data_IF_638856152466
#
_entry.id   IF_638856152466
#
_cell.length_a   1.000
_cell.length_b   1.000
_cell.length_c   1.000
_cell.angle_alpha   90.00
_cell.angle_beta   90.00
_cell.angle_gamma   90.00
#
_symmetry.space_group_name_H-M   'P 1'
#
loop_
_entity.id
_entity.type
_entity.pdbx_description
1 polymer ?
#
# COMPACT_ATOMS: atom_id res chain seq x y z
N UNK A 1 10.28 -19.37 2.18
CA UNK A 1 9.35 -19.23 1.59
C UNK A 1 8.40 -19.59 -0.27
N UNK A 2 7.47 -20.11 -0.42
CA UNK A 2 7.43 -20.73 -1.60
C UNK A 2 7.68 -19.41 -2.69
N UNK A 3 8.81 -18.92 -3.56
CA UNK A 3 8.98 -18.00 -4.60
C UNK A 3 8.01 -18.09 -5.71
N UNK A 4 7.58 -19.40 -5.67
CA UNK A 4 6.25 -19.07 -6.80
C UNK A 4 4.86 -18.39 -6.42
N UNK A 5 5.02 -19.20 -4.98
CA UNK A 5 3.24 -18.53 -4.32
C UNK A 5 3.54 -16.90 -4.62
N UNK A 6 4.89 -16.47 -3.68
CA UNK A 6 5.33 -14.90 -3.90
C UNK A 6 5.40 -14.24 -5.38
N UNK A 7 5.64 -14.76 -5.87
CA UNK A 7 5.43 -14.41 -7.51
C UNK A 7 3.94 -14.20 -8.46
N UNK A 8 3.45 -15.01 -7.61
CA UNK A 8 2.07 -15.38 -8.04
C UNK A 8 1.14 -13.68 -7.44
N UNK A 9 1.46 -13.89 -6.17
CA UNK A 9 1.00 -12.64 -5.31
C UNK A 9 1.41 -11.60 -5.99
N UNK A 10 2.51 -11.10 -5.92
CA UNK A 10 3.42 -10.35 -6.95
C UNK A 10 2.79 -9.77 -8.35
N UNK A 11 2.22 -10.72 -9.09
CA UNK A 11 2.06 -10.17 -10.48
C UNK A 11 0.30 -9.81 -10.42
N UNK A 12 -0.41 -10.58 -9.11
CA UNK A 12 -1.80 -10.03 -9.18
C UNK A 12 -1.74 -8.83 -8.62
N UNK A 13 -0.95 -8.45 -6.93
CA UNK A 13 -1.39 -7.21 -7.00
C UNK A 13 -0.65 -6.20 -8.12
N UNK A 14 0.21 -6.14 -8.51
CA UNK A 14 0.75 -5.50 -9.59
C UNK A 14 -0.06 -4.97 -10.72
N UNK A 15 -0.96 -6.19 -11.33
CA UNK A 15 -1.93 -6.11 -12.24
C UNK A 15 -3.29 -5.09 -11.99
N UNK A 16 -3.81 -5.84 -10.81
CA UNK A 16 -5.01 -4.90 -9.65
C UNK A 16 -4.39 -3.46 -9.29
N UNK A 17 -3.23 -3.18 -8.79
CA UNK A 17 -2.49 -1.64 -8.93
C UNK A 17 -2.59 -0.73 -10.45
N UNK A 18 -2.23 -1.35 -11.40
CA UNK A 18 -1.72 -1.11 -12.48
C UNK A 18 -3.19 -0.95 -12.89
N UNK A 19 -3.96 -1.64 -13.01
CA UNK A 19 -5.26 -2.16 -14.07
C UNK A 19 -6.35 -0.70 -13.15
N UNK A 20 -6.31 -0.06 -11.87
CA UNK A 20 -6.75 1.00 -10.90
C UNK A 20 -6.11 2.10 -11.12
N UNK A 21 -5.54 2.01 -11.14
CA UNK A 21 -4.20 3.23 -11.94
C UNK A 21 -4.97 3.78 -13.10
N UNK A 22 -4.14 3.34 -14.21
CA UNK A 22 -4.88 3.54 -15.61
C UNK A 22 -6.48 3.84 -15.27
N UNK A 23 -7.02 3.18 -14.88
CA UNK A 23 -8.31 3.20 -14.53
C UNK A 23 -8.97 5.01 -14.17
N UNK A 24 -8.25 5.17 -12.98
CA UNK A 24 -7.93 7.15 -12.42
C UNK A 24 -7.52 7.65 -13.53
N UNK A 25 -6.62 7.54 -13.96
CA UNK A 25 -6.19 8.32 -15.53
C UNK A 25 -7.31 8.66 -16.36
N UNK A 26 -8.27 7.33 -16.88
CA UNK A 26 -9.50 7.75 -17.58
C UNK A 26 -10.25 8.33 -16.61
N UNK A 27 -10.88 8.16 -15.40
CA UNK A 27 -11.26 8.99 -14.51
C UNK A 27 -11.74 10.05 -14.40
N UNK A 28 -10.06 10.68 -14.01
CA UNK A 28 -9.91 12.17 -14.32
C UNK A 28 -9.74 13.00 -15.48
N UNK A 29 -9.76 12.49 -16.58
CA UNK A 29 -9.83 12.72 -17.61
C UNK A 29 -11.85 13.47 -17.59
N UNK A 30 -11.97 11.94 -17.68
CA UNK A 30 -13.39 12.14 -17.73
C UNK A 30 -14.23 12.94 -16.68
N UNK A 31 -13.95 13.31 -15.54
CA UNK A 31 -14.73 13.60 -14.68
C UNK A 31 -13.41 14.86 -13.73
N UNK A 32 -12.75 15.55 -14.35
CA UNK A 32 -12.06 16.31 -13.33
C UNK A 32 -12.12 17.25 -12.37
N UNK A 33 -13.27 17.81 -12.91
CA UNK A 33 -14.08 18.43 -11.70
C UNK A 33 -14.26 17.69 -10.18
N UNK A 34 -14.73 16.57 -10.60
CA UNK A 34 -15.24 15.35 -9.72
C UNK A 34 -14.34 14.77 -8.88
N UNK A 35 -12.86 14.60 -9.74
CA UNK A 35 -11.71 13.78 -8.97
C UNK A 35 -11.08 15.12 -8.43
N UNK A 36 -10.74 16.53 -8.46
CA UNK A 36 -10.28 17.65 -7.68
C UNK A 36 -11.58 17.44 -6.35
N UNK A 37 -12.75 17.55 -6.59
CA UNK A 37 -13.05 17.42 -5.55
C UNK A 37 -13.21 16.18 -4.38
N UNK A 38 -12.85 15.03 -5.03
CA UNK A 38 -12.80 13.82 -4.44
C UNK A 38 -11.50 13.73 -3.46
N UNK A 39 -10.36 14.44 -4.14
CA UNK A 39 -8.95 14.28 -3.32
C UNK A 39 -9.17 15.57 -2.59
N UNK A 40 -10.17 16.59 -2.67
CA UNK A 40 -9.91 17.80 -1.39
C UNK A 40 -10.77 16.99 -0.42
N UNK A 41 -11.80 16.11 -0.58
CA UNK A 41 -12.20 15.81 0.56
C UNK A 41 -12.10 14.72 1.13
N UNK A 42 -10.90 13.86 1.01
CA UNK A 42 -10.10 13.27 1.40
C UNK A 42 -8.68 13.76 2.31
N UNK A 43 -8.22 14.99 1.48
CA UNK A 43 -7.22 15.92 2.08
C UNK A 43 -7.78 16.29 3.36
N UNK A 44 -9.23 16.53 3.32
CA UNK A 44 -10.07 17.85 4.90
C UNK A 44 -10.05 16.50 5.67
N UNK A 45 -10.59 15.40 5.05
CA UNK A 45 -10.33 13.89 5.98
C UNK A 45 -9.51 13.69 6.34
N UNK A 46 -8.19 13.78 6.06
CA UNK A 46 -7.18 13.55 7.07
C UNK A 46 -7.00 14.09 7.56
N UNK A 47 -6.90 15.65 7.40
CA UNK A 47 -6.82 16.77 8.24
C UNK A 47 -7.68 16.81 9.82
N UNK A 48 -8.96 16.58 9.19
CA UNK A 48 -9.57 16.39 10.49
C UNK A 48 -9.66 14.91 11.53
N UNK A 49 -8.95 13.73 11.06
CA UNK A 49 -8.73 12.76 10.95
C UNK A 49 -7.45 12.67 12.28
N UNK A 50 -6.57 13.44 12.00
CA UNK A 50 -5.39 13.53 13.00
C UNK A 50 -4.93 15.36 13.24
N UNK A 51 -5.80 15.42 14.17
CA UNK A 51 -5.73 16.77 14.51
C UNK A 51 -4.55 17.35 14.96
N UNK A 52 -3.09 16.51 14.93
CA UNK A 52 -1.78 17.23 15.26
C UNK A 52 -1.02 16.75 13.87
N UNK A 53 -1.34 16.90 12.37
CA UNK A 53 -0.96 16.75 10.92
C UNK A 53 -0.05 18.08 10.99
N UNK A 54 0.91 18.58 11.91
CA UNK A 54 1.65 19.89 10.98
C UNK A 54 2.19 19.97 9.76
N UNK A 55 1.30 21.22 9.16
CA UNK A 55 1.62 21.55 8.17
C UNK A 55 3.64 21.33 7.65
N UNK A 56 3.92 20.96 6.89
CA UNK A 56 5.24 21.28 6.25
C UNK A 56 6.28 22.53 6.82
N UNK A 57 5.60 23.42 6.86
CA UNK A 57 6.06 24.86 7.34
C UNK A 57 5.92 24.71 9.26
N UNK A 58 5.45 24.37 9.86
CA UNK A 58 5.12 23.98 11.22
C UNK A 58 6.41 23.21 12.04
N UNK A 59 7.04 22.02 10.97
CA UNK A 59 8.38 21.52 11.87
C UNK A 59 9.47 22.41 12.09
N UNK A 60 10.01 22.03 13.27
CA UNK A 60 11.04 23.34 13.42
C UNK A 60 12.57 22.80 13.00
N UNK A 61 12.30 21.33 12.09
CA UNK A 61 13.58 21.50 11.18
C UNK A 61 13.62 19.80 10.54
N UNK A 62 14.07 20.02 9.22
CA UNK A 62 14.03 18.82 8.39
C UNK A 62 14.13 17.49 8.94
N UNK A 63 14.85 17.69 10.06
CA UNK A 63 15.31 16.24 10.56
C UNK A 63 13.34 15.92 11.60
N UNK A 64 13.50 16.82 11.95
CA UNK A 64 12.12 16.64 12.38
C UNK A 64 10.78 15.91 11.00
N UNK A 65 10.82 16.67 10.23
CA UNK A 65 9.52 16.49 9.36
C UNK A 65 10.31 14.97 8.94
N UNK A 66 11.54 14.89 8.91
CA UNK A 66 11.73 13.43 7.80
C UNK A 66 11.52 12.09 9.41
N UNK A 67 11.65 12.25 10.71
CA UNK A 67 11.47 11.63 11.45
C UNK A 67 9.60 11.38 11.65
N UNK A 68 8.99 12.33 11.43
CA UNK A 68 7.89 12.13 11.32
C UNK A 68 6.99 11.39 10.28
N UNK A 69 7.55 11.75 9.04
CA UNK A 69 7.32 11.18 7.74
C UNK A 69 7.32 9.26 7.72
N UNK A 70 8.75 8.90 8.49
CA UNK A 70 9.43 7.97 8.83
C UNK A 70 8.35 7.19 9.61
N UNK A 71 8.02 7.69 10.45
CA UNK A 71 7.21 7.29 11.64
C UNK A 71 6.04 6.30 10.97
N UNK A 72 5.39 7.89 10.19
CA UNK A 72 3.93 7.20 9.49
C UNK A 72 4.02 6.83 8.49
N UNK A 73 4.90 6.61 8.00
CA UNK A 73 5.14 5.74 6.53
C UNK A 73 5.19 3.92 7.50
N UNK A 74 5.78 3.99 8.37
CA UNK A 74 6.01 2.84 9.46
C UNK A 74 4.87 2.41 9.81
N UNK A 75 3.58 3.05 10.17
CA UNK A 75 2.82 2.40 10.97
C UNK A 75 1.72 2.48 9.99
N UNK A 76 1.75 3.21 8.54
CA UNK A 76 0.69 2.95 7.49
C UNK A 76 0.74 1.54 6.93
N UNK A 77 2.77 1.00 6.94
CA UNK A 77 2.67 -0.43 6.30
C UNK A 77 2.85 -1.68 7.14
N UNK A 78 2.63 -1.09 8.69
CA UNK A 78 1.96 -2.06 9.45
C UNK A 78 0.81 -2.60 9.64
N UNK A 79 -0.29 -1.56 9.36
CA UNK A 79 -1.19 -1.70 9.43
C UNK A 79 -1.86 -2.54 7.63
N UNK A 80 -1.07 -1.73 6.89
CA UNK A 80 -1.00 -2.69 5.74
C UNK A 80 -0.95 -4.06 5.44
N UNK A 81 0.29 -4.17 6.45
CA UNK A 81 0.57 -5.65 6.18
C UNK A 81 -0.27 -6.97 7.27
N UNK A 82 -0.64 -6.17 7.80
CA UNK A 82 -1.69 -6.70 9.06
C UNK A 82 -2.58 -7.34 8.69
N UNK A 83 -3.40 -6.08 8.23
CA UNK A 83 -4.49 -6.51 7.05
C UNK A 83 -4.57 -7.29 5.86
N UNK A 84 -3.19 -7.04 5.03
CA UNK A 84 -2.70 -7.95 3.90
C UNK A 84 -2.60 -9.71 4.62
N UNK A 85 -2.12 -9.60 5.55
CA UNK A 85 -2.08 -11.29 6.32
C UNK A 85 -3.13 -11.30 6.15
N UNK A 86 -4.35 -11.30 6.46
CA UNK A 86 -5.76 -11.95 5.84
C UNK A 86 -6.25 -12.08 4.85
N UNK A 87 -4.93 -11.52 3.79
CA UNK A 87 -5.42 -11.80 2.33
C UNK A 87 -5.82 -11.02 1.52
N UNK A 88 -6.06 -9.67 1.93
CA UNK A 88 -6.99 -9.05 1.47
C UNK A 88 -5.98 -7.75 0.72
N UNK A 89 -5.08 -7.87 0.26
CA UNK A 89 -4.37 -7.78 -0.98
C UNK A 89 -4.84 -7.38 -2.26
N UNK A 90 -6.21 -8.09 -2.76
CA UNK A 90 -6.67 -8.29 -3.87
C UNK A 90 -7.80 -6.90 -3.74
N UNK A 91 -8.11 -6.03 -2.63
CA UNK A 91 -8.43 -5.01 -2.27
C UNK A 91 -7.65 -4.10 -1.98
N UNK A 92 -6.69 -3.83 -1.22
CA UNK A 92 -5.99 -2.98 -0.98
C UNK A 92 -5.26 -2.48 -2.27
N UNK A 93 -4.47 -3.33 -3.02
CA UNK A 93 -3.91 -2.88 -4.27
C UNK A 93 -4.36 -1.70 -5.42
N UNK A 94 -6.13 -2.33 -5.73
CA UNK A 94 -6.35 -1.25 -6.55
C UNK A 94 -6.77 0.03 -5.67
N UNK A 95 -7.15 0.01 -4.44
CA UNK A 95 -7.37 1.17 -3.78
C UNK A 95 -5.87 2.09 -3.75
N UNK A 96 -4.81 1.70 -3.39
CA UNK A 96 -3.92 2.07 -3.78
C UNK A 96 -3.11 2.79 -5.10
N UNK A 97 -3.81 1.85 -5.98
CA UNK A 97 -3.17 2.20 -7.23
C UNK A 97 -4.83 3.26 -7.73
N UNK A 98 -5.80 3.31 -7.01
CA UNK A 98 -6.60 4.53 -7.54
C UNK A 98 -5.97 5.62 -5.97
N UNK A 99 -5.99 5.57 -4.66
CA UNK A 99 -5.24 6.95 -4.20
C UNK A 99 -3.99 7.77 -5.03
N UNK A 100 -2.77 7.04 -5.67
CA UNK A 100 -1.77 7.03 -6.01
C UNK A 100 -1.79 7.69 -7.28
N UNK A 101 -2.95 7.26 -8.28
CA UNK A 101 -3.63 7.98 -9.71
C UNK A 101 -3.98 8.82 -9.33
N UNK A 102 -4.91 9.17 -8.20
CA UNK A 102 -5.55 10.51 -7.89
C UNK A 102 -4.35 11.51 -7.68
N UNK A 103 -3.79 10.98 -6.58
CA UNK A 103 -2.41 12.40 -6.35
C UNK A 103 -1.85 12.96 -7.92
N UNK A 104 -0.96 12.00 -8.29
CA UNK A 104 -0.68 12.22 -9.50
C UNK A 104 -1.41 12.59 -11.02
N UNK A 105 -2.30 12.46 -11.03
CA UNK A 105 -3.66 12.91 -12.06
C UNK A 105 -4.37 13.99 -11.46
N UNK A 106 -4.43 14.28 -10.45
CA UNK A 106 -5.56 15.61 -10.25
C UNK A 106 -4.43 16.48 -9.88
N UNK A 107 -2.93 16.26 -9.73
CA UNK A 107 -1.85 17.72 -9.53
C UNK A 107 -1.67 18.69 -10.38
N UNK A 108 -1.46 18.13 -11.81
CA UNK A 108 -1.90 19.36 -12.48
C UNK A 108 -3.18 20.06 -12.37
N UNK A 109 -3.86 19.49 -12.41
CA UNK A 109 -5.49 20.47 -12.62
C UNK A 109 -5.50 21.15 -11.50
N UNK A 110 -4.52 21.07 -10.55
CA UNK A 110 -4.51 22.21 -9.11
C UNK A 110 -3.34 23.38 -9.42
N UNK A 111 -2.60 23.22 -10.58
CA UNK A 111 -1.80 24.11 -10.59
C UNK A 111 -0.37 23.79 -10.05
N UNK A 112 -0.42 21.95 -9.89
CA UNK A 112 0.82 21.52 -9.65
C UNK A 112 1.90 20.88 -10.62
N UNK A 113 2.64 21.54 -10.67
CA UNK A 113 4.01 21.35 -11.93
C UNK A 113 4.52 20.15 -11.67
N UNK A 114 4.50 18.71 -11.98
CA UNK A 114 4.51 17.76 -11.69
C UNK A 114 6.34 17.92 -12.28
N UNK A 115 7.32 17.73 -11.35
CA UNK A 115 8.68 17.93 -11.45
C UNK A 115 9.29 16.26 -11.46
N UNK A 116 10.53 16.26 -12.17
CA UNK A 116 11.06 14.50 -11.87
C UNK A 116 11.16 13.97 -10.70
N UNK A 117 10.82 14.97 -9.55
CA UNK A 117 10.77 14.37 -7.94
C UNK A 117 9.97 13.77 -7.55
N UNK A 118 9.03 13.98 -8.34
CA UNK A 118 7.70 13.44 -8.30
C UNK A 118 7.34 12.03 -8.91
N UNK A 119 7.72 12.05 -10.09
CA UNK A 119 7.90 11.01 -10.95
C UNK A 119 8.67 9.93 -10.10
N UNK A 120 9.54 10.49 -9.73
CA UNK A 120 10.50 9.35 -8.97
C UNK A 120 10.05 8.77 -7.76
N UNK A 121 9.73 9.72 -7.16
CA UNK A 121 9.51 9.44 -5.74
C UNK A 121 8.08 8.86 -5.06
N UNK A 122 7.16 8.71 -6.52
CA UNK A 122 5.65 7.79 -6.76
C UNK A 122 6.04 6.28 -6.65
N UNK A 123 7.07 5.72 -7.86
CA UNK A 123 7.34 4.47 -7.81
C UNK A 123 8.02 4.28 -6.76
N UNK A 124 9.39 4.57 -6.00
CA UNK A 124 9.28 4.44 -4.33
C UNK A 124 8.12 3.99 -3.77
N UNK A 125 7.64 4.98 -3.63
CA UNK A 125 5.69 4.85 -3.00
C UNK A 125 5.75 3.70 -2.77
N UNK A 126 4.84 3.26 -4.54
CA UNK A 126 4.31 2.50 -4.55
C UNK A 126 5.24 0.71 -4.34
N UNK A 127 6.48 0.81 -4.64
CA UNK A 127 7.00 -0.04 -4.52
C UNK A 127 7.62 -0.87 -3.40
N UNK A 128 7.44 -0.02 -1.84
CA UNK A 128 7.61 -0.22 -0.98
C UNK A 128 6.18 -0.84 -0.38
N UNK A 129 4.91 -0.63 -0.85
CA UNK A 129 3.78 -0.82 -0.13
C UNK A 129 3.29 -2.44 -1.29
N UNK A 130 3.37 -2.32 -2.55
CA UNK A 130 3.31 -3.28 -3.16
C UNK A 130 4.17 -4.56 -2.83
N UNK A 131 5.53 -4.60 -2.27
CA UNK A 131 6.59 -5.79 -2.23
C UNK A 131 5.76 -5.90 -0.36
N UNK A 132 5.10 -5.11 0.72
CA UNK A 132 4.76 -5.02 1.87
C UNK A 132 3.60 -6.20 1.57
N UNK A 133 2.50 -5.47 0.83
CA UNK A 133 0.95 -6.41 0.76
C UNK A 133 1.77 -7.79 -0.18
N UNK A 134 2.03 -8.02 -0.86
CA UNK A 134 2.72 -9.32 -1.63
C UNK A 134 3.17 -10.20 -0.23
N UNK A 135 4.06 -9.40 0.38
CA UNK A 135 5.05 -10.39 1.17
C UNK A 135 3.89 -10.85 2.60
N UNK A 136 2.82 -9.89 2.97
CA UNK A 136 1.81 -10.40 3.45
C UNK A 136 1.17 -11.48 3.06
N UNK A 137 0.40 -11.07 2.05
CA UNK A 137 -0.49 -11.63 1.06
C UNK A 137 0.31 -13.41 1.03
N UNK A 138 1.84 -13.40 0.43
CA UNK A 138 2.15 -14.97 0.70
C UNK A 138 2.67 -15.69 1.89
N UNK A 139 2.46 -14.78 2.85
CA UNK A 139 2.47 -15.31 4.14
C UNK A 139 1.34 -15.68 5.20
N UNK A 140 0.11 -15.13 4.15
CA UNK A 140 -0.82 -15.97 4.43
C UNK A 140 -1.67 -16.69 4.07
N UNK A 141 -1.00 -16.89 2.66
CA UNK A 141 -1.13 -18.36 1.80
C UNK A 141 -0.37 -19.06 2.88
N UNK A 142 0.67 -18.89 3.50
CA UNK A 142 1.55 -20.17 4.58
C UNK A 142 0.48 -20.59 5.33
N UNK A 143 -0.12 -19.52 6.22
CA UNK A 143 -1.35 -19.71 7.51
C UNK A 143 -2.36 -20.08 7.08
N UNK A 144 -3.16 -19.86 6.21
CA UNK A 144 -4.32 -20.06 5.69
C UNK A 144 -5.00 -20.83 4.68
N UNK A 145 -3.51 -21.30 4.06
CA UNK A 145 -3.77 -22.47 2.95
C UNK A 145 -4.69 -21.80 1.50
N UNK A 146 -4.85 -20.15 1.28
CA UNK A 146 -5.27 -19.85 0.22
C UNK A 146 -4.56 -19.14 -0.57
N UNK A 147 -4.45 -19.74 -1.97
CA UNK A 147 -3.44 -19.53 -2.72
C UNK A 147 -4.20 -18.51 -3.87
N UNK A 148 -3.11 -16.92 -4.66
CA UNK A 148 -3.83 -16.63 -5.16
C UNK A 148 -3.68 -16.94 -6.56
N UNK A 149 -4.99 -18.02 -6.47
CA UNK A 149 -5.98 -18.01 -7.65
C UNK A 149 -6.98 -17.89 -8.01
N UNK A 150 -7.70 -17.81 -8.75
CA UNK A 150 -9.28 -17.15 -9.16
C UNK A 150 -10.05 -17.85 -8.44
N UNK A 151 -9.75 -19.10 -8.40
CA UNK A 151 -11.14 -19.81 -7.46
C UNK A 151 -10.98 -19.56 -5.90
N UNK A 152 -10.09 -19.93 -5.40
CA UNK A 152 -9.70 -19.80 -3.72
C UNK A 152 -10.23 -18.72 -3.45
N UNK A 153 -8.88 -17.21 -4.00
CA UNK A 153 -9.82 -16.06 -3.71
C UNK A 153 -11.31 -15.83 -3.82
N UNK A 154 -11.92 -16.26 -4.93
CA UNK A 154 -13.47 -15.79 -4.90
C UNK A 154 -14.43 -16.66 -4.03
N UNK A 155 -14.02 -17.72 -3.84
CA UNK A 155 -14.30 -18.80 -2.37
C UNK A 155 -14.36 -17.62 -0.80
N UNK A 156 -13.15 -17.30 -1.29
CA UNK A 156 -12.19 -16.69 0.09
C UNK A 156 -13.63 -15.47 0.49
N UNK A 157 -13.43 -14.19 -0.44
CA UNK A 157 -14.02 -13.28 -0.87
C UNK A 157 -15.53 -13.81 -0.22
N UNK A 158 -16.14 -14.17 -1.43
CA UNK A 158 -17.82 -14.74 -0.85
C UNK A 158 -18.09 -15.08 0.54
N UNK A 159 -17.17 -16.36 1.54
CA UNK A 159 -17.32 -16.21 2.43
C UNK A 159 -17.19 -14.94 3.29
N UNK A 160 -16.04 -13.86 2.94
CA UNK A 160 -15.51 -12.63 3.88
C UNK A 160 -16.86 -11.78 3.79
N UNK A 161 -17.36 -11.20 2.75
CA UNK A 161 -18.58 -10.56 2.36
C UNK A 161 -20.15 -11.05 2.86
N UNK A 162 -20.08 -12.52 3.73
CA UNK A 162 -21.24 -12.86 4.38
C UNK A 162 -21.55 -13.26 5.39
N UNK A 163 -20.06 -12.60 5.94
CA UNK A 163 -19.71 -12.52 7.36
C UNK A 163 -18.79 -11.39 7.98
N UNK A 164 -19.56 -10.63 8.33
CA UNK A 164 -18.36 -9.08 8.54
C UNK A 164 -17.07 -8.89 9.32
N UNK A 165 -16.86 -10.54 10.10
CA UNK A 165 -15.63 -10.53 10.74
C UNK A 165 -15.01 -11.90 10.27
N UNK A 166 -15.22 -12.76 9.37
CA UNK A 166 -14.38 -13.74 8.76
C UNK A 166 -12.68 -13.38 8.70
N UNK A 167 -12.55 -14.06 9.77
CA UNK A 167 -11.14 -14.17 9.76
C UNK A 167 -11.37 -16.26 9.58
N UNK A 168 -9.68 -16.52 8.21
CA UNK A 168 -10.22 -17.57 7.91
C UNK A 168 -9.03 -17.98 9.01
N UNK A 169 -9.79 -19.50 9.39
CA UNK A 169 -9.25 -20.67 10.06
C UNK A 169 -7.56 -20.83 9.75
N UNK A 170 -6.51 -20.55 10.34
CA UNK A 170 -5.35 -21.10 10.74
C UNK A 170 -5.14 -22.60 9.88
N UNK A 171 -4.89 -22.97 8.90
CA UNK A 171 -4.48 -24.34 8.75
C UNK A 171 -2.57 -24.77 9.12
N UNK A 172 -1.89 -23.81 9.17
CA UNK A 172 -0.96 -24.11 10.01
C UNK A 172 -0.38 -23.01 11.08
N UNK A 173 0.28 -23.42 12.29
CA UNK A 173 0.33 -22.90 13.46
C UNK A 173 1.35 -21.31 12.58
N UNK A 174 1.18 -20.44 12.98
CA UNK A 174 1.59 -18.99 12.51
C UNK A 174 3.43 -18.98 12.78
N UNK A 175 3.45 -19.20 14.22
CA UNK A 175 4.94 -19.80 14.50
C UNK A 175 6.02 -20.35 13.98
N UNK A 176 5.46 -21.51 13.27
CA UNK A 176 5.91 -22.48 12.68
C UNK A 176 6.69 -21.45 11.03
N UNK A 177 5.15 -21.18 10.31
CA UNK A 177 5.34 -20.39 9.37
C UNK A 177 6.27 -19.30 9.33
N UNK A 178 6.50 -18.58 10.56
CA UNK A 178 7.61 -17.68 10.48
C UNK A 178 8.73 -17.72 10.66
N UNK A 179 9.26 -19.18 11.61
CA UNK A 179 10.35 -19.82 11.81
C UNK A 179 10.85 -19.97 10.33
N UNK A 180 10.25 -21.04 9.93
CA UNK A 180 10.52 -21.41 9.01
C UNK A 180 10.83 -20.14 7.58
N UNK A 181 10.22 -19.26 7.19
CA UNK A 181 10.06 -18.08 6.49
C UNK A 181 11.44 -16.97 6.78
N UNK A 182 11.92 -17.19 8.34
CA UNK A 182 12.60 -16.01 8.74
C UNK A 182 13.64 -15.65 8.20
N UNK A 183 14.78 -16.38 6.93
CA UNK A 183 15.80 -15.32 5.93
C UNK A 183 14.71 -14.66 5.17
N UNK A 184 13.79 -15.09 4.42
CA UNK A 184 12.88 -14.31 3.53
C UNK A 184 12.15 -13.03 4.30
N UNK A 185 12.03 -13.34 5.65
CA UNK A 185 11.39 -12.32 6.31
C UNK A 185 11.97 -11.21 6.66
N UNK A 186 13.19 -11.28 7.13
CA UNK A 186 14.14 -10.71 7.62
C UNK A 186 15.44 -10.06 5.73
N UNK A 187 15.28 -10.79 4.68
CA UNK A 187 15.33 -10.16 3.75
C UNK A 187 14.22 -8.63 3.36
N UNK A 188 13.16 -8.97 3.84
CA UNK A 188 12.21 -8.06 3.29
C UNK A 188 11.91 -6.97 4.05
N UNK A 189 12.53 -7.29 5.14
CA UNK A 189 12.25 -6.58 6.26
C UNK A 189 13.22 -5.22 6.30
N UNK A 190 14.71 -5.80 5.84
CA UNK A 190 15.73 -4.85 5.69
C UNK A 190 15.11 -3.98 4.11
N UNK A 191 14.44 -4.80 2.79
CA UNK A 191 14.20 -4.06 1.90
C UNK A 191 13.48 -2.70 2.30
N UNK A 192 12.33 -3.46 2.96
CA UNK A 192 10.92 -2.54 2.99
C UNK A 192 11.69 -0.91 3.87
N UNK A 193 12.96 -1.71 5.26
CA UNK A 193 13.58 -0.51 5.86
C UNK A 193 14.31 0.47 5.20
N UNK A 194 14.99 -0.18 3.97
CA UNK A 194 15.42 0.86 2.82
C UNK A 194 14.69 1.71 1.59
N UNK A 195 13.82 0.82 1.65
CA UNK A 195 12.97 1.71 0.83
C UNK A 195 12.28 2.64 1.97
N UNK A 196 12.12 2.51 2.85
CA UNK A 196 10.86 3.42 4.18
C UNK A 196 11.77 4.71 4.28
N UNK A 197 13.29 4.35 4.36
CA UNK A 197 14.45 5.33 4.80
C UNK A 197 14.46 6.49 3.09
N UNK A 198 14.41 5.67 1.96
CA UNK A 198 14.99 6.44 0.91
C UNK A 198 13.15 7.13 0.58
N UNK A 199 12.50 6.64 0.82
CA UNK A 199 10.76 7.58 0.58
C UNK A 199 10.64 8.75 1.50
N UNK A 200 11.62 8.39 3.11
CA UNK A 200 11.63 9.62 3.79
C UNK A 200 12.60 10.77 3.15
N UNK A 201 13.37 10.03 3.16
CA UNK A 201 14.65 11.30 2.39
C UNK A 201 14.32 12.24 1.14
N UNK A 202 13.61 11.09 0.37
CA UNK A 202 13.26 12.01 -0.98
C UNK A 202 12.20 12.95 -0.72
N UNK A 203 11.26 12.50 0.51
CA UNK A 203 9.97 13.48 0.80
C UNK A 203 10.80 14.86 1.10
N UNK A 204 11.69 14.76 2.08
CA UNK A 204 12.21 16.28 2.96
C UNK A 204 13.05 16.35 1.71
N UNK A 205 14.47 15.89 1.41
CA UNK A 205 15.57 16.54 1.05
C UNK A 205 15.41 16.29 -1.14
N UNK A 206 14.24 15.84 -1.35
CA UNK A 206 14.84 15.17 -2.42
C UNK A 206 14.17 16.46 -3.31
#
# INVERSE_FOLDING_TARGET
>A
MNKQIFLKWLKLNVTLFSGAFLLTFIIVQLFPVQMVALEKGWANLISETHPGLKQVSEYGSELELFGYILVWNSVSLLICFIVCLLITSPVISPFLGFFYGTVLFTGPLRGHVLTTKDLIFIPIKVSFFIITITFASALGTEIFGIKPERKPLINYFKKSFTRLWYIPKPERNWRDAFAENKKEFMLFAVTIAVLLLLGAWFEVYG
#
